data_IF_025297872511
#
_entry.id   IF_025297872511
#
_cell.length_a   1.000
_cell.length_b   1.000
_cell.length_c   1.000
_cell.angle_alpha   90.00
_cell.angle_beta   90.00
_cell.angle_gamma   90.00
#
_symmetry.space_group_name_H-M   'P 1'
#
loop_
_entity.id
_entity.type
_entity.pdbx_description
1 polymer ?
#
# COMPACT_ATOMS: atom_id res chain seq x y z
N UNK A 1 -3.38 30.67 27.23
CA UNK A 1 -3.19 29.56 26.93
C UNK A 1 -3.36 29.16 25.94
N UNK A 2 -4.82 28.92 25.22
CA UNK A 2 -4.99 28.31 24.06
C UNK A 2 -5.32 29.44 23.04
N UNK A 3 -5.55 30.71 23.36
CA UNK A 3 -5.70 32.02 22.64
C UNK A 3 -4.04 32.10 21.92
N UNK A 4 -2.95 32.11 22.95
CA UNK A 4 -1.76 32.04 22.59
C UNK A 4 -1.37 30.76 21.29
N UNK A 5 -1.88 29.71 21.92
CA UNK A 5 -1.03 28.64 20.89
C UNK A 5 -2.10 28.85 19.12
N UNK A 6 -3.30 28.97 19.45
CA UNK A 6 -4.18 29.61 18.16
C UNK A 6 -3.31 30.83 17.12
N UNK A 7 -2.93 31.39 18.03
CA UNK A 7 -2.02 32.71 17.38
C UNK A 7 -0.55 32.27 16.56
N UNK A 8 -0.61 31.50 17.35
CA UNK A 8 1.13 30.69 17.33
C UNK A 8 0.85 29.76 15.91
N UNK A 9 -0.32 29.23 16.55
CA UNK A 9 -0.44 28.16 14.92
C UNK A 9 -0.55 29.28 13.66
N UNK A 10 -1.72 30.18 13.79
CA UNK A 10 -1.56 30.81 12.81
C UNK A 10 -0.28 31.83 12.05
N UNK A 11 0.01 32.48 13.18
CA UNK A 11 1.68 33.18 12.83
C UNK A 11 2.36 32.48 12.19
N UNK A 12 2.31 31.14 12.46
CA UNK A 12 3.72 30.46 12.26
C UNK A 12 3.41 29.30 10.77
N UNK A 13 2.10 28.52 10.61
CA UNK A 13 1.36 28.56 9.34
C UNK A 13 1.54 29.58 8.08
N UNK A 14 1.57 30.75 8.28
CA UNK A 14 1.57 32.13 7.52
C UNK A 14 3.47 32.72 7.49
N UNK A 15 4.39 32.18 8.37
CA UNK A 15 5.72 32.15 8.14
C UNK A 15 6.30 31.25 7.29
N UNK A 16 5.89 29.87 7.96
CA UNK A 16 6.63 28.72 7.04
C UNK A 16 6.05 28.91 5.73
N UNK A 17 4.85 28.69 5.20
CA UNK A 17 4.30 29.33 4.17
C UNK A 17 5.05 29.74 2.84
N UNK A 18 5.62 31.35 3.68
CA UNK A 18 6.09 32.43 2.49
C UNK A 18 7.78 31.66 3.20
N UNK A 19 8.37 30.97 4.13
CA UNK A 19 9.85 31.14 3.80
C UNK A 19 9.92 29.85 3.04
N UNK A 20 9.44 28.83 2.53
CA UNK A 20 9.20 27.68 2.16
C UNK A 20 8.78 26.94 0.79
N UNK A 21 8.04 28.07 0.32
CA UNK A 21 7.41 28.57 -1.11
C UNK A 21 8.13 27.94 -2.43
N UNK A 22 9.53 28.26 -1.78
CA UNK A 22 10.71 27.68 -2.93
C UNK A 22 11.69 27.00 -2.47
N UNK A 23 11.53 26.17 -1.70
CA UNK A 23 12.28 25.54 -0.99
C UNK A 23 12.46 23.65 -1.82
N UNK A 24 13.18 23.53 -1.65
CA UNK A 24 13.73 21.73 -1.76
C UNK A 24 13.09 21.17 -1.17
N UNK A 25 12.60 19.92 -1.60
CA UNK A 25 12.05 18.42 -1.25
C UNK A 25 12.75 18.01 -0.10
N UNK A 26 14.09 18.20 -0.81
CA UNK A 26 14.51 17.54 0.91
C UNK A 26 15.14 18.23 1.96
N UNK A 27 15.33 19.88 1.65
CA UNK A 27 15.41 20.37 2.97
C UNK A 27 14.11 20.51 3.79
N UNK A 28 13.01 20.79 3.22
CA UNK A 28 11.85 20.12 3.80
C UNK A 28 11.50 18.84 4.63
N UNK A 29 12.06 18.19 3.76
CA UNK A 29 12.13 16.85 4.84
C UNK A 29 13.05 16.59 5.96
N UNK A 30 13.96 17.75 5.70
CA UNK A 30 14.98 17.25 6.79
C UNK A 30 14.43 18.50 8.20
N UNK A 31 14.06 19.50 7.52
CA UNK A 31 13.36 20.17 8.62
C UNK A 31 12.25 19.29 9.37
N UNK A 32 11.48 18.88 8.72
CA UNK A 32 10.06 18.28 9.13
C UNK A 32 10.91 16.96 10.03
N UNK A 33 11.76 16.48 9.46
CA UNK A 33 12.45 15.65 10.57
C UNK A 33 13.09 16.29 11.95
N UNK A 34 13.72 17.44 11.62
CA UNK A 34 14.58 18.25 12.67
C UNK A 34 13.26 18.59 13.69
N UNK A 35 12.40 19.15 12.98
CA UNK A 35 11.26 19.56 14.42
C UNK A 35 10.62 18.60 14.56
N UNK A 36 10.10 17.24 14.40
CA UNK A 36 10.08 15.78 14.87
C UNK A 36 11.39 16.00 16.00
N UNK A 37 12.11 15.73 15.55
CA UNK A 37 13.43 15.22 16.86
C UNK A 37 13.42 16.08 17.91
N UNK A 38 13.05 17.45 17.95
CA UNK A 38 12.78 18.53 18.74
C UNK A 38 11.76 17.95 19.82
N UNK A 39 10.34 17.87 19.10
CA UNK A 39 9.57 17.41 19.65
C UNK A 39 9.40 16.02 20.72
N UNK A 40 9.98 15.01 19.91
CA UNK A 40 10.91 14.21 20.62
C UNK A 40 11.15 14.03 22.01
N UNK A 41 12.85 15.10 21.86
CA UNK A 41 13.46 15.47 22.98
C UNK A 41 13.05 16.27 24.08
N UNK A 42 12.13 17.14 23.96
CA UNK A 42 11.20 17.86 24.72
C UNK A 42 10.20 16.76 25.38
N UNK A 43 9.44 15.39 24.65
CA UNK A 43 8.70 14.86 25.33
C UNK A 43 9.10 13.87 26.00
N UNK A 44 10.29 13.40 25.91
CA UNK A 44 10.70 12.69 26.36
C UNK A 44 11.48 13.19 27.96
N UNK A 45 11.44 14.71 28.10
CA UNK A 45 11.91 14.85 29.24
C UNK A 45 10.43 15.60 30.30
N UNK A 46 8.99 15.23 29.76
CA UNK A 46 8.22 15.64 30.68
C UNK A 46 7.40 13.65 30.52
N UNK A 47 7.61 13.54 31.91
CA UNK A 47 7.18 12.09 32.54
C UNK A 47 5.96 11.99 31.73
N UNK A 48 5.78 10.37 30.77
CA UNK A 48 4.42 10.40 30.50
C UNK A 48 2.83 10.81 30.76
N UNK A 49 2.16 11.79 30.54
CA UNK A 49 1.57 12.06 30.86
C UNK A 49 0.81 14.06 31.11
N UNK A 50 2.02 14.73 30.88
CA UNK A 50 1.87 15.92 30.70
C UNK A 50 1.81 16.48 29.15
N UNK A 51 0.80 16.40 28.59
CA UNK A 51 0.43 16.78 26.72
C UNK A 51 -0.67 18.25 26.64
N UNK A 52 -0.41 18.56 27.97
CA UNK A 52 -0.88 20.01 28.33
C UNK A 52 0.15 21.43 28.30
N UNK A 53 1.40 21.00 28.09
CA UNK A 53 2.84 21.91 28.05
C UNK A 53 2.33 22.37 26.64
N UNK A 54 1.77 24.05 26.73
CA UNK A 54 2.50 24.86 25.48
C UNK A 54 3.61 24.52 24.33
N UNK A 55 4.71 25.13 25.01
CA UNK A 55 5.68 24.39 24.69
C UNK A 55 6.05 23.01 23.71
N UNK A 56 5.72 22.51 24.18
CA UNK A 56 5.25 20.92 23.09
C UNK A 56 4.37 20.72 22.23
N UNK A 57 3.40 21.78 22.78
CA UNK A 57 2.00 21.37 21.60
C UNK A 57 2.50 22.49 20.37
N UNK A 58 3.15 23.68 21.01
CA UNK A 58 4.04 24.77 19.81
C UNK A 58 5.14 23.46 19.33
N UNK A 59 6.03 22.40 19.35
CA UNK A 59 6.60 22.09 19.05
C UNK A 59 6.29 21.06 17.82
N UNK A 60 4.96 20.52 18.30
CA UNK A 60 3.79 19.18 17.60
C UNK A 60 3.42 19.92 16.46
N UNK A 61 3.28 21.74 16.96
CA UNK A 61 2.21 22.10 15.45
C UNK A 61 3.67 22.60 14.31
N UNK A 62 4.89 23.04 14.85
CA UNK A 62 6.08 22.99 13.82
C UNK A 62 6.24 22.29 12.91
N UNK A 63 5.74 20.88 13.40
CA UNK A 63 6.47 19.75 12.61
C UNK A 63 5.04 19.27 11.91
N UNK A 64 3.90 19.37 12.60
CA UNK A 64 3.04 19.17 11.56
C UNK A 64 3.30 20.52 10.35
N UNK A 65 3.10 21.71 10.37
CA UNK A 65 3.32 22.75 9.13
C UNK A 65 4.24 22.07 8.20
N UNK A 66 5.11 21.68 8.48
CA UNK A 66 6.47 21.33 7.93
C UNK A 66 6.51 20.00 7.51
N UNK A 67 5.87 18.99 8.10
CA UNK A 67 5.59 17.67 7.40
C UNK A 67 4.32 18.11 6.16
N UNK A 68 3.61 18.77 6.61
CA UNK A 68 2.26 19.48 5.42
C UNK A 68 2.75 19.89 4.37
N UNK A 69 3.85 20.84 4.60
CA UNK A 69 4.32 21.75 3.59
C UNK A 69 5.20 20.39 2.41
N UNK A 70 5.90 19.59 3.30
CA UNK A 70 6.61 18.18 2.56
C UNK A 70 6.00 17.45 1.95
N UNK A 71 4.60 16.91 2.25
CA UNK A 71 3.75 16.11 1.75
C UNK A 71 2.88 16.68 0.57
N UNK A 72 2.74 17.85 0.64
CA UNK A 72 1.61 18.43 -0.72
C UNK A 72 2.71 18.65 -1.76
N UNK A 73 4.13 18.57 -1.58
CA UNK A 73 4.59 18.49 -2.35
C UNK A 73 5.33 17.11 -3.24
N UNK A 74 4.92 15.84 -2.76
CA UNK A 74 5.16 14.70 -3.13
C UNK A 74 4.16 14.18 -4.03
N UNK A 75 4.46 12.94 -4.80
CA UNK A 75 3.92 12.49 -5.90
C UNK A 75 3.67 10.86 -5.27
N UNK A 76 2.52 10.36 -6.43
CA UNK A 76 1.50 9.61 -5.63
C UNK A 76 2.35 8.33 -6.39
N UNK A 77 3.81 8.07 -6.29
CA UNK A 77 4.66 7.12 -7.62
C UNK A 77 5.27 5.93 -6.61
N UNK A 78 5.09 6.15 -5.34
CA UNK A 78 5.75 5.98 -4.15
C UNK A 78 5.02 5.33 -3.06
N UNK A 79 5.31 4.20 -2.49
CA UNK A 79 4.76 3.57 -1.11
C UNK A 79 4.99 4.47 -0.14
N UNK A 80 6.53 4.54 0.17
CA UNK A 80 7.20 5.59 1.07
C UNK A 80 6.56 6.95 1.14
N UNK A 81 6.11 7.39 -0.09
CA UNK A 81 5.32 8.67 0.16
C UNK A 81 3.65 9.07 0.45
N UNK A 82 3.30 7.52 0.49
CA UNK A 82 1.83 7.26 1.33
C UNK A 82 2.13 7.09 2.36
N UNK A 83 3.06 6.45 2.69
CA UNK A 83 3.32 6.21 4.52
C UNK A 83 3.59 7.77 5.09
N UNK A 84 4.41 8.61 4.36
CA UNK A 84 4.66 10.58 4.84
C UNK A 84 3.11 10.99 5.12
N UNK A 85 2.10 10.95 3.69
CA UNK A 85 0.79 11.17 4.33
C UNK A 85 0.27 10.33 5.46
N UNK A 86 0.23 9.24 5.80
CA UNK A 86 -0.25 8.44 6.60
C UNK A 86 0.52 9.64 8.28
N UNK A 87 1.78 9.37 8.37
CA UNK A 87 2.04 9.93 9.19
C UNK A 87 2.00 11.60 9.64
N UNK A 88 1.63 12.23 8.59
CA UNK A 88 0.60 13.33 8.92
C UNK A 88 -0.62 13.38 9.79
N UNK A 89 -1.37 12.55 9.21
CA UNK A 89 -2.87 12.72 9.19
C UNK A 89 -2.73 11.80 11.07
N UNK A 90 -1.89 10.99 11.27
CA UNK A 90 -1.57 10.72 12.68
C UNK A 90 -0.97 11.49 13.73
N UNK A 91 -0.07 12.93 13.14
CA UNK A 91 0.36 13.54 13.35
C UNK A 91 -0.72 14.87 14.06
N UNK A 92 -1.68 15.15 13.15
CA UNK A 92 -2.60 15.88 13.31
C UNK A 92 -4.25 14.87 14.60
N UNK A 93 -4.22 13.98 14.68
CA UNK A 93 -4.71 13.05 15.70
C UNK A 93 -4.04 13.32 16.74
N UNK A 94 -2.68 13.17 16.95
CA UNK A 94 -1.98 13.57 17.80
C UNK A 94 -2.04 14.64 18.62
N UNK A 95 -2.05 15.94 18.00
CA UNK A 95 -2.46 17.34 18.55
C UNK A 95 -3.33 18.06 18.72
N UNK A 96 -4.73 17.15 17.92
CA UNK A 96 -5.98 17.02 18.42
C UNK A 96 -6.38 16.83 20.09
N UNK A 97 -5.43 14.66 20.26
CA UNK A 97 -5.49 14.57 21.43
C UNK A 97 -4.61 15.37 22.58
N UNK A 98 -3.60 16.39 22.18
CA UNK A 98 -2.75 17.10 23.25
C UNK A 98 -3.80 18.34 23.55
N UNK A 99 -4.45 19.14 22.91
CA UNK A 99 -5.27 19.88 22.79
C UNK A 99 -7.04 19.45 23.94
N UNK A 100 -6.98 18.21 23.53
CA UNK A 100 -8.20 17.62 24.46
C UNK A 100 -7.67 17.40 25.76
N UNK A 101 -6.52 16.72 26.66
CA UNK A 101 -5.74 16.48 27.33
C UNK A 101 -5.64 17.93 28.11
N UNK A 102 -4.98 19.06 27.32
CA UNK A 102 -4.77 20.55 27.66
C UNK A 102 -5.87 20.97 28.41
N UNK A 103 -7.19 20.88 27.57
CA UNK A 103 -8.55 21.30 27.85
C UNK A 103 -9.40 20.36 29.49
N UNK A 104 -8.63 19.27 29.43
CA UNK A 104 -9.29 18.36 30.86
C UNK A 104 -8.49 19.06 31.72
N UNK A 105 -7.14 19.55 31.55
CA UNK A 105 -6.17 19.91 32.61
C UNK A 105 -7.12 21.53 32.99
N UNK A 106 -7.54 22.51 31.99
CA UNK A 106 -8.21 23.48 32.69
C UNK A 106 -9.08 23.57 33.15
N UNK A 107 -9.78 22.63 32.47
CA UNK A 107 -11.62 22.58 33.80
C UNK A 107 -11.04 21.69 34.64
N UNK A 108 -9.93 20.90 34.89
CA UNK A 108 -9.64 20.96 36.70
C UNK A 108 -9.32 21.81 37.49
N UNK A 109 -8.26 22.55 36.46
CA UNK A 109 -7.99 23.71 37.71
C UNK A 109 -9.38 25.15 37.73
N UNK A 110 -9.85 25.31 37.15
CA UNK A 110 -11.24 26.27 37.34
C UNK A 110 -12.42 25.32 37.90
N UNK A 111 -12.65 24.17 37.92
CA UNK A 111 -13.97 23.68 38.44
C UNK A 111 -13.30 22.93 39.72
N UNK A 112 -12.53 22.65 39.90
CA UNK A 112 -11.87 21.34 40.33
C UNK A 112 -12.16 20.18 40.68
N UNK A 113 -12.82 19.60 39.51
CA UNK A 113 -12.93 18.49 39.18
C UNK A 113 -13.17 18.76 37.43
N UNK A 114 -12.80 17.54 36.90
CA UNK A 114 -12.58 16.93 35.37
C UNK A 114 -13.98 16.52 34.88
N UNK A 115 -14.92 17.13 34.28
CA UNK A 115 -16.42 16.72 33.88
C UNK A 115 -16.17 15.95 32.23
N UNK A 116 -15.52 15.03 32.12
CA UNK A 116 -15.46 14.27 31.10
C UNK A 116 -16.51 14.50 29.66
N UNK A 117 -17.85 14.68 30.23
CA UNK A 117 -18.50 14.86 29.19
C UNK A 117 -18.50 16.56 28.75
N UNK A 118 -17.96 16.80 29.25
CA UNK A 118 -18.13 18.55 29.29
C UNK A 118 -16.95 18.79 28.01
N UNK A 119 -16.13 17.72 27.55
CA UNK A 119 -15.55 18.17 26.48
C UNK A 119 -15.89 17.23 25.27
N UNK A 120 -16.54 16.23 25.77
CA UNK A 120 -17.55 15.43 24.76
C UNK A 120 -18.59 16.33 23.96
N UNK A 121 -19.30 16.83 24.62
CA UNK A 121 -20.48 17.62 24.48
C UNK A 121 -19.70 19.04 23.70
N UNK A 122 -18.51 19.55 23.58
CA UNK A 122 -17.81 21.02 23.27
C UNK A 122 -17.24 20.39 21.69
N UNK A 123 -16.62 18.85 21.83
CA UNK A 123 -16.44 18.09 20.61
C UNK A 123 -17.40 17.54 20.05
N UNK A 124 -18.59 17.16 20.41
CA UNK A 124 -20.13 17.06 19.48
C UNK A 124 -20.64 18.15 18.76
N UNK A 125 -20.69 19.39 19.54
CA UNK A 125 -20.83 20.48 18.96
C UNK A 125 -19.99 21.15 18.05
N UNK A 126 -18.88 21.16 18.16
CA UNK A 126 -17.93 21.71 17.13
C UNK A 126 -17.80 20.61 15.98
N UNK A 127 -18.48 19.28 16.42
CA UNK A 127 -18.43 18.14 14.62
C UNK A 127 -19.28 18.69 13.91
N UNK A 128 -20.74 19.22 15.26
CA UNK A 128 -22.02 19.50 14.38
C UNK A 128 -21.58 20.79 13.60
N UNK A 129 -21.13 21.73 14.35
CA UNK A 129 -20.47 22.80 13.44
C UNK A 129 -20.28 22.92 11.93
N UNK A 130 -18.62 21.80 12.24
CA UNK A 130 -18.41 21.53 10.62
C UNK A 130 -18.76 20.69 9.64
N UNK A 131 -20.19 19.70 10.15
CA UNK A 131 -20.83 19.15 9.43
C UNK A 131 -21.79 20.50 8.67
N UNK A 132 -22.41 21.64 8.98
CA UNK A 132 -22.91 22.35 8.90
C UNK A 132 -22.67 23.45 8.11
N UNK A 133 -20.92 23.97 8.08
CA UNK A 133 -20.36 25.01 7.39
C UNK A 133 -19.09 24.49 6.86
N UNK A 134 -18.78 23.17 6.56
CA UNK A 134 -17.85 22.44 5.79
C UNK A 134 -16.67 22.95 6.42
N UNK A 135 -15.44 23.23 5.21
CA UNK A 135 -14.47 23.39 5.87
C UNK A 135 -13.93 25.13 5.89
N UNK A 136 -14.76 25.98 4.95
CA UNK A 136 -15.21 27.17 4.81
C UNK A 136 -15.59 27.87 6.43
N UNK A 137 -16.26 27.05 7.33
CA UNK A 137 -17.04 28.26 7.99
C UNK A 137 -15.81 29.05 9.38
N UNK A 138 -16.25 29.88 8.91
CA UNK A 138 -15.36 31.59 9.58
C UNK A 138 -15.38 31.22 11.30
N UNK A 139 -13.91 31.29 11.96
CA UNK A 139 -14.09 31.58 13.32
C UNK A 139 -15.00 32.84 14.35
N UNK A 140 -14.73 33.86 12.70
CA UNK A 140 -15.60 35.38 13.53
C UNK A 140 -17.05 35.33 13.17
N UNK A 141 -17.55 34.33 12.99
CA UNK A 141 -19.35 34.34 12.32
C UNK A 141 -19.93 33.26 13.41
N UNK A 142 -20.01 33.31 14.49
CA UNK A 142 -21.11 32.14 14.98
C UNK A 142 -21.88 32.67 16.54
N UNK A 143 -23.26 32.52 16.23
CA UNK A 143 -24.18 31.96 17.05
C UNK A 143 -23.94 30.69 18.22
N UNK A 144 -22.94 30.21 17.64
CA UNK A 144 -22.02 28.63 18.15
C UNK A 144 -21.24 29.08 19.84
N UNK A 145 -20.66 30.50 19.53
CA UNK A 145 -19.96 30.99 20.88
C UNK A 145 -20.48 31.57 21.88
N UNK A 146 -22.20 32.21 21.32
CA UNK A 146 -22.77 33.46 22.15
C UNK A 146 -22.89 32.85 23.36
N UNK A 147 -22.74 31.69 23.99
CA UNK A 147 -23.39 31.23 24.82
C UNK A 147 -21.83 30.44 26.03
N UNK A 148 -20.61 30.75 25.21
CA UNK A 148 -19.29 30.02 25.38
C UNK A 148 -18.37 30.79 26.62
N UNK A 149 -18.05 30.37 27.85
CA UNK A 149 -17.18 31.11 28.76
C UNK A 149 -15.64 31.64 27.69
N UNK A 150 -15.58 32.78 28.16
CA UNK A 150 -14.06 33.09 27.49
C UNK A 150 -12.95 32.04 27.30
N UNK A 151 -12.87 31.14 28.36
CA UNK A 151 -11.59 30.12 28.01
C UNK A 151 -12.33 28.85 27.47
N UNK A 152 -13.76 28.49 27.08
CA UNK A 152 -13.87 27.67 26.14
C UNK A 152 -14.15 27.68 24.80
N UNK A 153 -14.38 29.42 24.58
CA UNK A 153 -14.56 29.75 23.37
C UNK A 153 -12.62 30.03 22.72
N UNK A 154 -11.69 30.09 23.76
CA UNK A 154 -10.27 30.08 22.84
C UNK A 154 -9.59 29.19 22.64
N UNK A 155 -10.42 27.64 23.29
CA UNK A 155 -10.20 25.95 22.99
C UNK A 155 -10.72 25.84 22.07
N UNK A 156 -12.07 26.09 21.08
CA UNK A 156 -12.69 25.80 20.14
C UNK A 156 -12.39 26.09 19.15
N UNK A 157 -12.00 27.85 19.18
CA UNK A 157 -11.74 28.21 18.37
C UNK A 157 -10.24 27.69 17.44
N UNK A 158 -9.09 26.97 18.46
CA UNK A 158 -7.88 26.46 18.06
C UNK A 158 -8.41 24.80 17.65
N UNK A 159 -9.37 24.29 18.26
CA UNK A 159 -9.13 23.02 18.16
C UNK A 159 -10.30 22.80 16.67
N UNK A 160 -11.37 24.08 16.19
CA UNK A 160 -11.98 24.37 14.73
C UNK A 160 -10.64 24.59 13.89
N UNK A 161 -9.91 25.04 14.41
CA UNK A 161 -8.62 24.94 12.85
C UNK A 161 -8.12 24.08 12.55
N UNK A 162 -7.63 23.45 14.06
CA UNK A 162 -6.97 22.03 13.49
C UNK A 162 -7.71 20.90 13.13
N UNK A 163 -8.55 20.95 13.55
CA UNK A 163 -9.99 19.74 12.94
C UNK A 163 -10.13 19.84 11.66
N UNK A 164 -10.25 20.96 11.09
CA UNK A 164 -10.08 21.91 9.33
C UNK A 164 -9.23 21.20 8.52
N UNK A 165 -8.11 21.60 9.23
CA UNK A 165 -6.99 21.13 8.61
C UNK A 165 -6.57 19.21 8.70
N UNK A 166 -7.01 18.98 9.53
CA UNK A 166 -6.73 17.36 9.70
C UNK A 166 -7.90 16.93 8.73
N UNK A 167 -9.18 17.44 8.64
CA UNK A 167 -10.28 16.57 7.92
C UNK A 167 -9.40 16.85 6.29
N UNK A 168 -8.90 17.52 5.84
CA UNK A 168 -8.30 18.42 4.58
C UNK A 168 -7.59 17.51 4.27
N UNK A 169 -6.41 17.16 5.29
CA UNK A 169 -5.07 15.73 5.08
C UNK A 169 -5.95 14.89 5.28
N UNK A 170 -6.87 14.21 5.82
CA UNK A 170 -7.56 12.84 5.85
C UNK A 170 -8.39 12.92 4.15
N UNK A 171 -8.67 13.70 3.73
CA UNK A 171 -9.31 13.67 2.41
C UNK A 171 -8.19 13.63 1.34
N UNK A 172 -7.16 14.48 1.52
CA UNK A 172 -5.91 14.48 0.53
C UNK A 172 -4.82 13.37 0.65
N UNK A 173 -4.75 12.74 1.89
CA UNK A 173 -4.32 11.31 1.76
C UNK A 173 -4.75 10.31 1.57
N UNK A 174 -5.99 9.84 1.47
CA UNK A 174 -7.13 9.24 0.99
C UNK A 174 -7.12 8.95 -0.31
N UNK A 175 -7.30 10.72 -0.99
CA UNK A 175 -6.87 10.91 -2.74
C UNK A 175 -5.91 10.24 -3.15
N UNK A 176 -4.65 10.79 -2.66
CA UNK A 176 -3.34 10.70 -2.92
C UNK A 176 -3.13 9.36 -2.71
N UNK A 177 -3.03 8.28 -1.26
CA UNK A 177 -3.54 6.69 -1.17
C UNK A 177 -4.17 5.70 -2.50
N UNK A 178 -5.14 6.20 -2.94
CA UNK A 178 -6.22 5.76 -4.04
C UNK A 178 -5.43 5.84 -5.34
N UNK A 179 -5.02 7.15 -5.72
CA UNK A 179 -4.42 7.34 -6.79
C UNK A 179 -3.01 6.21 -6.96
N UNK A 180 -1.79 5.99 -6.33
CA UNK A 180 -0.93 5.49 -6.27
C UNK A 180 -1.33 3.80 -6.03
N UNK A 181 -2.53 3.29 -5.02
CA UNK A 181 -2.84 1.86 -5.46
C UNK A 181 -3.47 1.73 -6.27
N UNK A 182 -4.06 2.83 -7.00
CA UNK A 182 -4.95 2.40 -8.27
C UNK A 182 -4.16 1.71 -9.80
N UNK A 183 -3.12 2.99 -9.74
CA UNK A 183 -1.66 2.99 -10.53
C UNK A 183 -1.31 1.79 -10.29
N UNK A 184 -0.86 1.56 -8.99
CA UNK A 184 0.22 -0.08 -8.68
C UNK A 184 -1.01 -1.52 -8.97
N UNK A 185 -2.33 -1.04 -9.09
CA UNK A 185 -3.31 -2.25 -9.25
C UNK A 185 -3.41 -2.54 -10.78
N UNK A 186 -3.37 -1.55 -11.45
CA UNK A 186 -3.55 -1.46 -13.23
C UNK A 186 -2.13 -2.06 -13.58
N UNK A 187 -0.77 -1.40 -12.85
CA UNK A 187 0.26 -2.88 -13.93
C UNK A 187 0.40 -3.86 -13.13
N UNK A 188 0.07 -3.94 -11.93
CA UNK A 188 0.05 -5.56 -11.59
C UNK A 188 -0.98 -5.73 -12.48
N UNK A 189 -2.21 -5.93 -12.99
CA UNK A 189 -3.06 -6.49 -13.73
C UNK A 189 -2.59 -6.93 -14.80
N UNK A 190 -1.37 -6.10 -15.84
CA UNK A 190 -0.75 -5.81 -16.79
C UNK A 190 0.26 -7.50 -16.45
N UNK A 191 1.29 -7.38 -15.21
CA UNK A 191 1.59 -7.89 -15.36
C UNK A 191 0.93 -9.41 -15.41
N UNK A 192 0.02 -9.70 -14.93
CA UNK A 192 -0.48 -10.86 -14.30
C UNK A 192 -1.00 -11.23 -15.56
N UNK A 193 -1.99 -10.37 -16.67
CA UNK A 193 -2.53 -10.67 -18.05
C UNK A 193 -1.28 -11.30 -18.88
N UNK A 194 0.05 -10.48 -18.82
CA UNK A 194 1.39 -10.60 -19.24
C UNK A 194 1.85 -12.77 -18.85
N UNK A 195 2.08 -12.62 -18.21
CA UNK A 195 2.73 -14.05 -17.24
C UNK A 195 1.45 -15.07 -17.36
N UNK A 196 0.18 -14.84 -17.32
CA UNK A 196 -0.92 -15.77 -17.82
C UNK A 196 -0.96 -16.46 -19.28
N UNK A 197 -0.70 -15.43 -19.66
CA UNK A 197 -0.44 -15.52 -21.61
C UNK A 197 0.83 -16.48 -21.48
N UNK A 198 1.69 -16.35 -21.19
CA UNK A 198 3.04 -16.95 -21.39
C UNK A 198 3.07 -18.68 -20.36
N UNK A 199 2.48 -18.47 -19.48
CA UNK A 199 1.91 -19.88 -18.96
C UNK A 199 1.10 -20.45 -20.08
N UNK A 200 0.27 -20.23 -20.47
CA UNK A 200 -0.80 -21.17 -21.21
C UNK A 200 0.61 -21.46 -22.64
N UNK A 201 1.09 -20.32 -23.29
CA UNK A 201 1.81 -20.82 -24.06
C UNK A 201 2.60 -21.88 -23.93
N UNK A 202 3.22 -21.98 -22.77
CA UNK A 202 3.85 -23.52 -21.88
C UNK A 202 3.39 -24.30 -21.59
N UNK A 203 2.06 -24.07 -21.39
CA UNK A 203 1.52 -25.57 -21.49
C UNK A 203 1.09 -26.45 -22.24
N UNK A 204 0.71 -25.38 -23.78
CA UNK A 204 0.07 -25.63 -24.52
C UNK A 204 1.59 -26.29 -25.95
N UNK A 205 3.25 -25.73 -25.35
CA UNK A 205 4.08 -26.21 -25.68
C UNK A 205 4.25 -27.79 -25.13
N UNK A 206 3.97 -27.82 -23.61
CA UNK A 206 4.28 -29.07 -22.66
C UNK A 206 3.24 -29.98 -23.49
N UNK A 207 2.16 -29.98 -23.92
CA UNK A 207 0.90 -30.53 -24.49
C UNK A 207 1.60 -31.23 -26.06
N UNK A 208 2.20 -30.54 -26.50
CA UNK A 208 3.01 -30.78 -27.85
C UNK A 208 3.84 -31.76 -27.63
N UNK A 209 5.25 -30.99 -26.45
CA UNK A 209 5.81 -32.51 -26.74
C UNK A 209 5.24 -33.98 -25.92
N UNK A 210 4.60 -33.86 -25.05
CA UNK A 210 3.52 -34.57 -24.78
C UNK A 210 3.06 -35.96 -25.91
N UNK A 211 2.40 -35.38 -26.86
CA UNK A 211 1.62 -35.60 -28.24
C UNK A 211 3.20 -36.56 -28.86
N UNK A 212 3.93 -35.35 -29.16
CA UNK A 212 5.60 -35.82 -29.46
C UNK A 212 5.93 -37.09 -29.19
N UNK A 213 6.02 -37.47 -27.63
CA UNK A 213 6.65 -38.35 -27.34
C UNK A 213 5.72 -39.53 -27.34
N UNK A 214 4.60 -39.63 -27.27
CA UNK A 214 3.27 -40.60 -27.94
C UNK A 214 3.52 -41.27 -28.66
N UNK A 215 4.53 -39.84 -30.08
CA UNK A 215 4.31 -40.19 -31.33
C UNK A 215 6.04 -41.34 -31.69
N UNK A 216 7.06 -41.07 -30.87
CA UNK A 216 8.05 -42.16 -30.53
C UNK A 216 7.77 -43.23 -30.47
N UNK A 217 8.02 -44.06 -31.29
CA UNK A 217 7.88 -45.48 -31.26
C UNK A 217 9.25 -46.14 -29.91
N UNK A 218 8.82 -46.84 -29.54
CA UNK A 218 9.96 -47.47 -28.45
C UNK A 218 10.87 -47.95 -28.87
N UNK A 219 12.12 -48.42 -28.85
CA UNK A 219 13.31 -48.88 -28.95
C UNK A 219 13.08 -50.53 -29.75
N UNK A 220 13.26 -50.55 -30.83
CA UNK A 220 13.03 -52.21 -31.15
C UNK A 220 13.94 -53.00 -30.19
N UNK A 221 13.84 -54.30 -30.65
CA UNK A 221 14.60 -55.22 -29.49
C UNK A 221 16.16 -55.50 -30.19
N UNK A 222 16.25 -55.00 -31.56
CA UNK A 222 17.36 -54.93 -31.88
C UNK A 222 18.17 -53.78 -31.55
N UNK A 223 17.06 -53.06 -31.72
CA UNK A 223 18.12 -51.26 -31.41
C UNK A 223 18.47 -51.72 -29.77
N UNK A 224 17.74 -51.98 -28.56
CA UNK A 224 17.79 -51.95 -27.67
C UNK A 224 19.67 -52.78 -26.94
N UNK A 225 19.60 -53.99 -28.07
CA UNK A 225 20.79 -55.23 -28.24
C UNK A 225 21.79 -54.12 -28.67
N UNK A 226 21.57 -53.02 -30.00
CA UNK A 226 22.14 -52.14 -30.91
C UNK A 226 23.22 -51.28 -29.14
N UNK A 227 22.10 -50.55 -28.09
CA UNK A 227 23.04 -50.06 -27.03
C UNK A 227 23.56 -51.06 -26.18
N UNK A 228 23.16 -51.96 -25.77
CA UNK A 228 23.78 -52.80 -25.23
C UNK A 228 25.30 -52.89 -25.95
N UNK A 229 25.48 -53.65 -26.77
CA UNK A 229 26.33 -53.62 -27.64
C UNK A 229 27.51 -52.20 -27.40
N UNK A 230 26.99 -51.15 -27.28
CA UNK A 230 27.46 -50.00 -27.43
C UNK A 230 28.47 -49.52 -26.14
N UNK A 231 27.37 -50.57 -24.89
CA UNK A 231 27.99 -50.20 -23.70
C UNK A 231 28.79 -51.49 -23.21
N UNK A 232 29.07 -52.76 -24.21
CA UNK A 232 29.50 -53.52 -23.87
C UNK A 232 29.13 -54.65 -22.97
N UNK A 233 27.55 -54.68 -22.68
CA UNK A 233 26.93 -55.43 -22.23
C UNK A 233 26.00 -56.63 -22.93
N UNK A 234 26.16 -56.41 -24.17
CA UNK A 234 25.79 -57.37 -25.06
C UNK A 234 26.24 -58.66 -24.65
N UNK A 235 25.55 -59.79 -25.11
CA UNK A 235 26.33 -61.16 -24.81
C UNK A 235 26.68 -61.90 -25.92
N UNK A 236 27.29 -62.71 -25.95
CA UNK A 236 27.92 -63.20 -26.98
C UNK A 236 26.84 -63.69 -28.62
N UNK A 237 25.60 -63.90 -27.95
CA UNK A 237 24.37 -64.40 -29.00
C UNK A 237 24.14 -62.93 -29.40
N UNK A 238 23.88 -61.95 -28.86
CA UNK A 238 22.88 -60.55 -28.95
C UNK A 238 24.35 -59.88 -30.27
N UNK A 239 26.01 -60.30 -29.97
CA UNK A 239 26.30 -59.32 -30.63
C UNK A 239 26.64 -60.49 -32.38
N UNK A 240 26.37 -61.90 -32.21
CA UNK A 240 26.25 -62.40 -33.49
C UNK A 240 24.88 -61.93 -34.34
N UNK A 241 23.28 -61.98 -33.93
CA UNK A 241 23.04 -61.48 -34.46
C UNK A 241 22.62 -59.74 -34.78
N UNK A 242 23.47 -58.80 -33.94
CA UNK A 242 24.02 -57.19 -34.48
C UNK A 242 24.91 -57.65 -35.43
N UNK A 243 25.95 -58.46 -35.82
CA UNK A 243 26.92 -58.74 -36.38
C UNK A 243 26.58 -58.90 -38.01
N UNK A 244 25.49 -59.81 -37.81
CA UNK A 244 24.62 -60.39 -39.03
C UNK A 244 23.59 -59.44 -39.57
N UNK A 245 22.77 -58.79 -38.71
CA UNK A 245 21.99 -57.48 -39.29
C UNK A 245 22.71 -56.29 -40.12
N UNK A 246 24.08 -55.65 -39.08
CA UNK A 246 24.59 -54.92 -40.02
C UNK A 246 25.75 -55.13 -40.92
N UNK A 247 25.71 -56.58 -41.21
CA UNK A 247 26.52 -56.86 -42.60
C UNK A 247 25.73 -57.19 -43.75
N UNK A 248 24.10 -57.38 -43.38
CA UNK A 248 23.49 -57.86 -44.38
C UNK A 248 22.21 -57.58 -45.08
N UNK A 249 21.43 -56.95 -43.84
CA UNK A 249 19.61 -56.52 -43.50
C UNK A 249 20.05 -54.39 -43.85
N UNK A 250 20.71 -54.24 -43.18
CA UNK A 250 21.17 -52.51 -42.69
C UNK A 250 22.32 -52.30 -43.47
N UNK A 251 21.47 -50.51 -43.78
CA UNK A 251 22.91 -49.52 -44.48
C UNK A 251 23.66 -48.93 -43.77
N UNK A 252 23.03 -48.32 -42.74
CA UNK A 252 23.65 -48.32 -41.23
C UNK A 252 23.86 -49.37 -39.72
N UNK A 253 24.56 -49.09 -39.15
CA UNK A 253 24.85 -50.17 -38.23
C UNK A 253 23.75 -49.62 -36.90
N UNK A 254 23.02 -50.88 -36.32
CA UNK A 254 21.95 -50.41 -35.44
C UNK A 254 22.35 -49.73 -34.24
N UNK A 255 23.74 -49.76 -34.03
CA UNK A 255 24.23 -49.07 -33.03
C UNK A 255 24.15 -47.65 -33.04
N UNK A 256 24.27 -46.84 -34.15
CA UNK A 256 24.05 -45.58 -34.19
C UNK A 256 22.74 -45.57 -34.50
N UNK A 257 21.94 -46.30 -34.96
CA UNK A 257 20.51 -45.84 -35.04
C UNK A 257 19.87 -45.75 -33.48
N UNK A 258 20.51 -46.97 -32.77
CA UNK A 258 19.39 -46.78 -31.85
C UNK A 258 20.23 -45.69 -30.88
N UNK A 259 21.27 -45.42 -31.13
CA UNK A 259 21.50 -44.42 -29.85
C UNK A 259 21.27 -42.80 -30.54
N UNK A 260 20.90 -42.90 -32.17
CA UNK A 260 20.39 -41.48 -32.33
C UNK A 260 19.02 -41.31 -31.61
N UNK A 261 18.08 -42.92 -32.08
CA UNK A 261 16.78 -42.65 -31.25
C UNK A 261 17.08 -42.68 -29.86
N UNK A 262 17.73 -43.36 -29.22
CA UNK A 262 17.78 -42.75 -27.13
C UNK A 262 18.45 -41.53 -27.03
N UNK A 263 19.28 -40.91 -27.71
CA UNK A 263 19.47 -39.67 -27.28
C UNK A 263 18.15 -38.88 -28.05
N UNK A 264 17.37 -38.88 -29.33
CA UNK A 264 16.18 -38.37 -29.09
C UNK A 264 15.16 -38.20 -27.72
N UNK A 265 14.93 -39.53 -27.50
CA UNK A 265 13.75 -39.93 -26.43
C UNK A 265 14.67 -39.43 -24.97
N UNK A 266 16.03 -39.19 -24.81
CA UNK A 266 16.28 -38.35 -23.92
C UNK A 266 16.02 -36.51 -23.93
N UNK A 267 16.31 -36.05 -25.77
CA UNK A 267 16.28 -34.72 -25.18
C UNK A 267 14.57 -34.74 -25.11
N UNK A 268 14.21 -35.41 -25.31
CA UNK A 268 12.79 -35.09 -25.36
C UNK A 268 12.04 -34.85 -24.11
N UNK A 269 12.48 -36.00 -22.91
CA UNK A 269 11.98 -35.99 -21.79
C UNK A 269 12.88 -34.68 -20.81
N UNK A 270 14.09 -34.77 -20.95
CA UNK A 270 14.77 -33.39 -20.85
C UNK A 270 14.02 -32.26 -20.77
N UNK A 271 13.08 -31.48 -22.25
CA UNK A 271 12.59 -30.75 -22.54
C UNK A 271 11.16 -30.60 -22.03
N UNK A 272 11.05 -31.93 -21.78
CA UNK A 272 9.41 -32.06 -21.01
C UNK A 272 9.42 -32.04 -19.68
N UNK A 273 10.79 -32.21 -19.30
CA UNK A 273 11.01 -32.10 -17.69
C UNK A 273 10.97 -30.21 -17.12
N UNK A 274 12.27 -29.56 -17.98
CA UNK A 274 12.32 -28.63 -18.33
C UNK A 274 11.21 -27.14 -18.46
N UNK A 275 10.16 -27.77 -19.32
CA UNK A 275 8.68 -26.98 -19.40
C UNK A 275 8.21 -27.27 -18.37
N UNK A 276 7.83 -28.39 -17.90
CA UNK A 276 7.08 -28.36 -16.65
C UNK A 276 7.77 -27.91 -15.38
N UNK A 277 9.05 -27.59 -15.15
CA UNK A 277 9.58 -26.87 -14.23
C UNK A 277 9.37 -25.71 -14.69
N UNK A 278 9.14 -24.88 -15.33
CA UNK A 278 9.03 -23.17 -15.72
C UNK A 278 7.37 -23.34 -15.71
N UNK A 279 6.57 -24.28 -16.04
CA UNK A 279 5.44 -23.77 -16.00
C UNK A 279 4.87 -23.76 -13.92
N UNK A 280 5.74 -24.78 -13.37
CA UNK A 280 5.76 -24.90 -11.75
C UNK A 280 6.13 -23.40 -10.99
N UNK A 281 7.20 -23.17 -11.94
CA UNK A 281 7.71 -21.53 -11.27
C UNK A 281 6.94 -20.25 -11.89
N UNK A 282 6.08 -20.55 -12.97
CA UNK A 282 5.65 -19.63 -13.46
C UNK A 282 3.75 -19.19 -12.75
N UNK A 283 3.39 -20.94 -11.80
CA UNK A 283 1.94 -20.77 -11.14
C UNK A 283 2.92 -20.20 -9.88
N UNK A 284 3.96 -20.52 -9.66
CA UNK A 284 4.45 -20.17 -8.26
C UNK A 284 4.51 -18.33 -8.00
N UNK A 285 5.29 -18.04 -9.14
CA UNK A 285 5.24 -16.59 -9.58
C UNK A 285 3.58 -15.60 -9.67
N UNK A 286 2.61 -16.28 -10.52
CA UNK A 286 1.28 -15.73 -11.03
C UNK A 286 0.71 -15.90 -8.97
N UNK A 287 1.18 -17.35 -8.33
CA UNK A 287 0.45 -17.13 -7.04
C UNK A 287 1.02 -15.68 -6.19
N UNK A 288 2.05 -15.36 -6.15
CA UNK A 288 2.51 -14.39 -4.87
C UNK A 288 2.27 -13.10 -6.07
N UNK A 289 1.86 -12.40 -7.81
CA UNK A 289 1.54 -11.56 -7.90
C UNK A 289 0.24 -11.27 -7.58
N UNK A 290 -0.60 -12.29 -7.57
CA UNK A 290 -2.10 -12.64 -7.19
C UNK A 290 -2.43 -12.06 -5.89
N UNK A 291 -1.77 -12.34 -4.98
CA UNK A 291 -1.46 -12.28 -3.42
C UNK A 291 -1.26 -10.42 -3.47
N UNK A 292 -0.17 -10.40 -4.14
CA UNK A 292 0.19 -8.75 -4.05
C UNK A 292 -1.00 -8.14 -4.89
N UNK A 293 -1.68 -8.36 -5.87
CA UNK A 293 -2.60 -7.63 -6.12
C UNK A 293 -3.47 -7.81 -5.75
N UNK A 294 -3.92 -8.55 -4.88
CA UNK A 294 -5.58 -8.32 -3.88
C UNK A 294 -5.29 -7.74 -2.66
N UNK A 295 -3.43 -7.33 -1.95
CA UNK A 295 -3.41 -6.39 -1.31
C UNK A 295 -3.68 -5.14 -1.88
N UNK A 296 -2.92 -4.39 -2.81
CA UNK A 296 -3.57 -3.33 -3.32
C UNK A 296 -4.57 -2.81 -3.61
N UNK A 297 -5.53 -4.02 -4.01
CA UNK A 297 -7.09 -3.32 -4.12
C UNK A 297 -7.44 -3.73 -2.96
N UNK A 298 -7.25 -4.08 -1.32
CA UNK A 298 -7.65 -4.15 0.01
C UNK A 298 -7.55 -2.82 0.19
N UNK A 299 -6.10 -2.16 -0.19
CA UNK A 299 -5.51 -0.45 0.02
C UNK A 299 -6.54 0.56 -0.15
N UNK A 300 -6.94 0.56 -1.34
CA UNK A 300 -8.18 1.41 -2.61
C UNK A 300 -9.11 1.27 -1.66
N UNK A 301 -9.40 0.13 -1.19
CA UNK A 301 -10.78 0.19 -0.38
C UNK A 301 -10.95 0.94 0.98
N UNK A 302 -9.87 0.46 1.63
CA UNK A 302 -9.29 0.93 2.75
C UNK A 302 -9.29 2.50 2.55
N UNK A 303 -8.69 2.88 1.70
CA UNK A 303 -8.50 4.47 0.89
C UNK A 303 -9.80 4.97 0.71
N UNK A 304 -10.60 4.96 -0.40
CA UNK A 304 -11.99 4.71 -0.32
C UNK A 304 -12.94 5.45 1.22
N UNK A 305 -13.08 4.10 1.97
CA UNK A 305 -13.53 4.16 3.51
C UNK A 305 -13.04 5.36 4.24
N UNK A 306 -11.85 5.85 3.89
CA UNK A 306 -11.03 6.71 4.75
C UNK A 306 -11.58 8.13 4.23
N UNK A 307 -11.29 8.57 2.54
CA UNK A 307 -12.17 9.56 2.40
C UNK A 307 -13.39 9.18 2.59
N UNK A 308 -14.49 8.81 2.58
CA UNK A 308 -15.34 8.79 2.71
C UNK A 308 -15.81 9.42 4.35
N UNK A 309 -15.39 8.39 5.41
CA UNK A 309 -15.57 9.30 6.56
C UNK A 309 -15.05 10.38 6.62
N UNK A 310 -13.99 10.85 6.18
CA UNK A 310 -13.75 12.43 6.59
C UNK A 310 -14.81 13.19 5.75
N UNK A 311 -15.25 12.68 4.38
CA UNK A 311 -16.09 13.97 3.85
C UNK A 311 -17.63 13.76 4.28
N UNK A 312 -17.48 12.58 5.35
CA UNK A 312 -19.06 12.54 6.05
C UNK A 312 -19.32 13.72 7.52
N UNK A 313 -17.63 14.11 7.76
CA UNK A 313 -17.73 15.24 8.86
C UNK A 313 -17.83 16.65 8.09
N UNK A 314 -17.80 16.62 6.96
CA UNK A 314 -17.93 18.10 6.46
C UNK A 314 -19.27 18.33 5.28
N UNK A 315 -19.85 17.29 5.42
CA UNK A 315 -21.44 17.09 4.35
C UNK A 315 -22.62 17.24 5.15
N UNK A 316 -23.12 17.53 5.33
CA UNK A 316 -25.17 17.63 5.53
C UNK A 316 -25.30 16.07 6.16
N UNK A 317 -26.12 15.75 6.93
CA UNK A 317 -26.82 14.31 6.49
C UNK A 317 -27.91 13.73 5.41
N UNK A 318 -27.97 15.34 4.55
CA UNK A 318 -29.06 15.44 3.89
C UNK A 318 -28.78 15.41 2.41
N UNK A 319 -27.30 15.53 2.16
CA UNK A 319 -26.93 15.45 0.44
C UNK A 319 -26.96 14.12 0.01
N UNK A 320 -27.72 14.02 -1.37
CA UNK A 320 -27.80 12.84 -2.13
C UNK A 320 -26.19 12.34 -2.41
N UNK A 321 -25.45 13.05 -2.48
CA UNK A 321 -23.72 12.44 -2.76
C UNK A 321 -23.03 11.87 -1.85
N UNK A 322 -23.47 11.07 -0.48
CA UNK A 322 -23.80 10.40 0.47
C UNK A 322 -23.97 9.16 0.30
N UNK A 323 -25.29 8.96 -0.27
CA UNK A 323 -25.76 8.28 -0.40
C UNK A 323 -25.63 7.85 -1.97
N UNK A 324 -25.18 8.58 -2.44
CA UNK A 324 -24.67 8.17 -4.21
C UNK A 324 -23.30 7.41 -4.31
N UNK A 325 -22.40 7.82 -3.60
CA UNK A 325 -20.95 7.16 -3.37
C UNK A 325 -21.21 5.96 -2.31
N UNK A 326 -22.01 5.59 -1.19
CA UNK A 326 -22.30 4.17 -0.73
C UNK A 326 -22.95 3.44 -1.85
N UNK A 327 -23.74 3.73 -2.38
CA UNK A 327 -24.21 3.30 -3.54
C UNK A 327 -23.13 2.90 -4.58
N UNK A 328 -22.45 3.52 -5.02
CA UNK A 328 -21.20 3.12 -5.93
C UNK A 328 -20.19 1.78 -5.48
N UNK A 329 -20.12 2.66 -4.30
CA UNK A 329 -19.06 1.06 -3.31
C UNK A 329 -19.61 -0.09 -3.60
N UNK A 330 -20.90 -0.07 -3.17
CA UNK A 330 -21.36 -1.38 -2.64
C UNK A 330 -21.66 -2.15 -3.82
N UNK A 331 -21.46 -1.81 -4.80
CA UNK A 331 -21.37 -2.42 -6.44
C UNK A 331 -20.35 -2.98 -6.85
N UNK A 332 -19.57 -2.31 -6.53
CA UNK A 332 -18.32 -2.76 -6.62
C UNK A 332 -17.44 -4.01 -5.70
N UNK A 333 -18.41 -3.95 -4.42
CA UNK A 333 -18.10 -5.14 -3.96
C UNK A 333 -19.00 -6.32 -3.59
N UNK A 334 -20.00 -6.21 -4.62
CA UNK A 334 -20.52 -7.45 -5.41
C UNK A 334 -19.82 -7.78 -6.47
#
# INVERSE_FOLDING_TARGET
MFKDIHQYLLETKAQLTKEHANTSLQTLKDAASQAYKDFEKLAKDFNKGVYSNPELIKLQINYLLLQELYCRKLLPNDEHNVKEWFKLENAYQKLEHMLREGRHQTLRIEQGKTDPKKISSEMSALDSYIQQKGLQGNVSETEFYANAGSTEREFLEVMLEVKKQHIQVSLDESEFSNQYYTDRSNNLETQLRGKLKTLNEEIDGLQALKEEKKRQTPLSILEKWGLEDHYKQANPFKLLVLWFNNKFLSSEPIQSLALAHDKANSDLDLSLSMTSNRISNLETELGQLRKVYGQSNGQITLAENRHKTALKLITPEHEENVQQLESDISQRMQ
#
